data_IF_659263571873
#
_entry.id   IF_659263571873
#
_cell.length_a   1.000
_cell.length_b   1.000
_cell.length_c   1.000
_cell.angle_alpha   90.00
_cell.angle_beta   90.00
_cell.angle_gamma   90.00
#
_symmetry.space_group_name_H-M   'P 1'
#
loop_
_entity.id
_entity.type
_entity.pdbx_description
1 polymer ?
#
# COMPACT_ATOMS: atom_id res chain seq x y z
N UNK A 1 26.72 -12.86 -7.89
CA UNK A 1 27.01 -14.39 -6.96
C UNK A 1 26.73 -14.11 -5.32
N UNK A 2 25.39 -14.12 -4.62
CA UNK A 2 25.28 -14.22 -3.47
C UNK A 2 26.18 -14.41 -2.67
N UNK A 3 26.46 -13.81 -1.63
CA UNK A 3 27.59 -14.38 -0.43
C UNK A 3 27.13 -14.40 0.56
N UNK A 4 27.15 -15.62 1.49
CA UNK A 4 26.64 -16.19 2.59
C UNK A 4 27.44 -15.59 4.18
N UNK A 5 26.92 -15.19 4.79
CA UNK A 5 27.72 -15.24 6.35
C UNK A 5 26.89 -15.82 7.50
N UNK A 6 27.53 -16.37 8.04
CA UNK A 6 26.91 -17.03 9.53
C UNK A 6 27.15 -15.85 10.39
N UNK A 7 26.41 -15.16 11.37
CA UNK A 7 26.13 -14.32 12.55
C UNK A 7 25.06 -15.43 13.25
N UNK A 8 25.93 -15.86 13.94
CA UNK A 8 25.37 -16.60 15.54
C UNK A 8 24.25 -17.38 15.03
N UNK A 9 23.28 -17.31 15.75
CA UNK A 9 21.75 -17.57 14.79
C UNK A 9 21.03 -17.25 14.28
N UNK A 10 21.93 -16.67 13.28
CA UNK A 10 20.87 -15.95 11.80
C UNK A 10 22.29 -16.06 10.54
N UNK A 11 21.56 -16.22 9.03
CA UNK A 11 22.65 -16.19 7.97
C UNK A 11 22.31 -14.60 6.98
N UNK A 12 23.61 -13.74 7.23
CA UNK A 12 23.51 -12.68 6.42
C UNK A 12 24.15 -13.19 4.74
N UNK A 13 22.80 -13.08 4.39
CA UNK A 13 22.95 -13.43 2.32
C UNK A 13 23.22 -11.49 1.88
N UNK A 14 24.19 -11.27 1.31
CA UNK A 14 24.66 -10.29 0.53
C UNK A 14 24.55 -10.27 -1.35
N UNK A 15 23.98 -9.51 -1.97
CA UNK A 15 24.14 -9.88 -3.55
C UNK A 15 24.53 -8.04 -4.09
N UNK A 16 25.64 -8.55 -4.91
CA UNK A 16 25.97 -7.14 -5.59
C UNK A 16 24.66 -7.07 -6.66
N UNK A 17 24.65 -5.55 -6.92
CA UNK A 17 23.57 -5.64 -7.80
C UNK A 17 24.06 -4.45 -9.11
N UNK A 18 25.61 -4.50 -8.91
CA UNK A 18 26.11 -3.79 -9.84
C UNK A 18 26.81 -2.70 -9.41
N UNK A 19 27.80 -1.57 -9.94
CA UNK A 19 28.16 -0.18 -9.75
C UNK A 19 26.89 1.21 -9.77
N UNK A 20 27.37 2.12 -8.73
CA UNK A 20 26.89 3.37 -9.02
C UNK A 20 27.31 4.15 -10.17
N UNK A 21 27.02 5.12 -10.44
CA UNK A 21 27.92 6.24 -11.20
C UNK A 21 29.01 6.41 -11.04
N UNK A 22 29.45 6.15 -9.35
CA UNK A 22 30.34 6.79 -9.03
C UNK A 22 31.54 5.48 -8.83
N UNK A 23 31.02 4.21 -8.89
CA UNK A 23 32.27 2.99 -9.03
C UNK A 23 31.52 2.02 -7.85
N UNK A 24 31.54 2.92 -7.00
CA UNK A 24 30.59 1.78 -5.58
C UNK A 24 29.90 1.43 -5.90
N UNK A 25 29.88 0.01 -5.47
CA UNK A 25 29.37 -1.19 -5.46
C UNK A 25 27.89 -1.16 -4.63
N UNK A 26 26.84 -1.62 -5.36
CA UNK A 26 25.73 -1.33 -5.06
C UNK A 26 25.38 -2.83 -4.57
N UNK A 27 25.18 -2.86 -3.01
CA UNK A 27 25.19 -4.20 -2.25
C UNK A 27 23.75 -4.03 -1.65
N UNK A 28 23.23 -5.16 -1.75
CA UNK A 28 21.46 -5.70 -0.99
C UNK A 28 22.18 -6.63 0.02
N UNK A 29 21.59 -6.40 0.97
CA UNK A 29 21.71 -7.36 2.54
C UNK A 29 20.20 -7.99 3.06
N UNK A 30 20.00 -9.41 2.69
CA UNK A 30 19.02 -10.13 3.61
C UNK A 30 19.39 -11.09 4.83
N UNK A 31 19.17 -10.93 5.88
CA UNK A 31 18.84 -11.82 7.04
C UNK A 31 18.17 -12.65 7.64
N UNK A 32 18.21 -14.06 7.55
CA UNK A 32 17.58 -14.92 7.54
C UNK A 32 17.75 -15.46 8.69
N UNK A 33 16.66 -15.97 9.60
CA UNK A 33 16.98 -17.00 10.80
C UNK A 33 16.39 -18.23 10.82
N UNK A 34 16.95 -19.27 10.72
CA UNK A 34 16.67 -20.62 11.37
C UNK A 34 15.76 -20.77 12.19
N UNK A 35 14.61 -21.48 12.09
CA UNK A 35 13.72 -21.91 12.82
C UNK A 35 14.49 -23.20 13.96
N UNK A 36 13.44 -23.22 14.77
CA UNK A 36 14.33 -23.97 16.10
C UNK A 36 13.42 -25.75 15.97
N UNK A 37 14.72 -26.13 15.79
CA UNK A 37 15.11 -27.86 15.69
C UNK A 37 14.82 -28.12 14.09
N UNK A 38 15.53 -27.35 13.11
CA UNK A 38 15.82 -27.10 11.91
C UNK A 38 17.37 -28.42 12.27
N UNK A 39 17.54 -29.28 10.94
CA UNK A 39 19.20 -30.24 10.93
C UNK A 39 19.64 -29.41 10.09
N UNK A 40 21.35 -29.79 10.37
CA UNK A 40 22.21 -29.13 9.77
C UNK A 40 22.05 -29.05 8.28
N UNK A 41 21.67 -29.58 7.79
CA UNK A 41 21.81 -30.01 6.46
C UNK A 41 20.56 -29.13 6.10
N UNK A 42 19.35 -29.08 6.67
CA UNK A 42 18.13 -28.49 6.04
C UNK A 42 18.40 -26.56 6.06
N UNK A 43 19.35 -26.72 7.22
CA UNK A 43 19.96 -25.19 6.83
C UNK A 43 20.38 -24.64 5.80
N UNK A 44 21.70 -25.62 5.94
CA UNK A 44 22.17 -24.94 4.61
C UNK A 44 21.32 -25.04 3.53
N UNK A 45 20.81 -26.33 3.10
CA UNK A 45 19.64 -26.19 1.61
C UNK A 45 19.29 -24.85 1.69
N UNK A 46 17.93 -24.41 2.62
CA UNK A 46 17.19 -23.42 2.76
C UNK A 46 17.80 -22.19 2.72
N UNK A 47 19.17 -21.92 3.49
CA UNK A 47 19.90 -20.95 3.22
C UNK A 47 20.48 -20.72 1.45
N UNK A 48 20.92 -21.84 1.31
CA UNK A 48 21.08 -21.65 -0.37
C UNK A 48 19.79 -21.12 -1.24
N UNK A 49 18.70 -21.98 -0.99
CA UNK A 49 17.69 -21.66 -1.52
C UNK A 49 17.01 -20.16 -1.33
N UNK A 50 17.17 -19.57 -0.29
CA UNK A 50 16.88 -18.09 0.30
C UNK A 50 18.06 -16.58 -0.77
N UNK A 51 19.46 -17.60 -0.50
CA UNK A 51 20.29 -16.69 -1.63
C UNK A 51 19.93 -16.62 -3.09
N UNK A 52 19.65 -17.63 -3.99
CA UNK A 52 19.46 -17.35 -5.21
C UNK A 52 18.22 -16.97 -5.25
N UNK A 53 16.92 -17.16 -4.49
CA UNK A 53 15.38 -15.77 -4.65
C UNK A 53 16.38 -14.95 -4.41
N UNK A 54 16.95 -14.59 -3.61
CA UNK A 54 17.50 -13.24 -3.19
C UNK A 54 18.04 -12.61 -4.44
N UNK A 55 19.05 -13.52 -5.34
CA UNK A 55 19.58 -12.86 -6.79
C UNK A 55 18.72 -12.67 -7.47
N UNK A 56 17.95 -13.69 -7.56
CA UNK A 56 17.01 -13.21 -8.65
C UNK A 56 16.07 -12.31 -8.43
N UNK A 57 15.42 -11.87 -7.15
CA UNK A 57 15.18 -10.75 -7.01
C UNK A 57 15.73 -9.09 -7.76
N UNK A 58 17.15 -9.61 -6.99
CA UNK A 58 17.86 -8.90 -6.97
C UNK A 58 18.27 -8.42 -8.55
N UNK A 59 18.38 -9.27 -9.28
CA UNK A 59 18.30 -9.54 -10.86
C UNK A 59 16.95 -8.85 -12.00
N UNK A 60 15.93 -9.06 -11.74
CA UNK A 60 14.94 -8.84 -11.50
C UNK A 60 14.45 -6.77 -11.48
N UNK A 61 15.53 -6.23 -11.22
CA UNK A 61 15.12 -4.80 -10.58
C UNK A 61 14.44 -4.53 -9.65
N UNK A 62 14.24 -5.60 -8.81
CA UNK A 62 13.53 -5.26 -7.06
C UNK A 62 14.62 -5.12 -6.57
N UNK A 63 15.39 -3.90 -6.76
CA UNK A 63 16.10 -3.36 -5.27
C UNK A 63 15.27 -2.68 -4.19
N UNK A 64 15.08 -3.92 -3.29
CA UNK A 64 14.50 -3.64 -2.14
C UNK A 64 14.93 -2.15 -1.46
N UNK A 65 14.69 -1.18 -2.09
CA UNK A 65 14.53 -0.12 -1.52
C UNK A 65 13.75 0.16 -0.16
N UNK A 66 14.15 -0.09 1.04
CA UNK A 66 13.53 -0.15 2.27
C UNK A 66 12.66 1.36 2.60
N UNK A 67 12.16 1.78 1.40
CA UNK A 67 11.11 3.38 1.93
C UNK A 67 10.10 2.63 2.35
N UNK A 68 9.21 3.98 3.14
CA UNK A 68 8.34 3.76 3.27
C UNK A 68 6.69 4.12 2.92
N UNK A 69 6.04 3.81 3.23
CA UNK A 69 4.99 3.93 2.60
C UNK A 69 4.33 4.94 2.55
N UNK A 70 4.70 6.02 3.65
CA UNK A 70 4.94 7.37 3.22
C UNK A 70 5.19 8.33 2.65
N UNK A 71 6.62 7.95 2.04
CA UNK A 71 7.57 8.74 1.66
C UNK A 71 7.66 8.08 0.01
N UNK A 72 7.12 7.16 -0.35
CA UNK A 72 6.72 6.18 -1.85
C UNK A 72 5.72 7.01 -1.89
N UNK A 73 5.08 7.47 -1.36
CA UNK A 73 3.21 8.16 -1.81
C UNK A 73 4.10 9.18 -1.68
N UNK A 74 4.96 10.30 -0.89
CA UNK A 74 5.25 11.56 -1.49
C UNK A 74 5.74 11.43 -3.00
N UNK A 75 6.75 10.61 -3.61
CA UNK A 75 7.29 10.41 -4.57
C UNK A 75 6.47 10.25 -5.61
N UNK A 76 5.60 9.21 -5.18
CA UNK A 76 4.26 9.16 -6.46
C UNK A 76 3.82 10.65 -6.57
N UNK A 77 3.43 11.03 -5.65
CA UNK A 77 2.43 13.05 -5.69
C UNK A 77 3.52 14.02 -6.92
N UNK A 78 4.72 13.66 -6.61
CA UNK A 78 5.55 14.87 -7.21
C UNK A 78 5.77 14.19 -8.99
N UNK A 79 6.08 12.41 -8.65
CA UNK A 79 6.73 12.58 -9.73
C UNK A 79 5.10 11.75 -10.85
N UNK A 80 4.33 11.68 -10.42
CA UNK A 80 3.05 11.20 -11.22
C UNK A 80 1.65 11.73 -11.08
N UNK A 81 1.05 12.14 -10.20
CA UNK A 81 -0.15 12.16 -9.61
C UNK A 81 0.26 13.84 -9.95
N UNK A 82 0.61 14.57 -9.89
CA UNK A 82 0.47 15.96 -10.39
C UNK A 82 1.04 16.50 -11.73
N UNK A 83 1.78 15.07 -12.02
CA UNK A 83 1.93 15.61 -13.91
C UNK A 83 0.62 15.11 -15.14
N UNK A 84 0.00 14.33 -14.43
CA UNK A 84 -0.90 13.03 -15.33
C UNK A 84 -2.12 13.21 -15.17
N UNK A 85 -2.20 13.51 -13.49
CA UNK A 85 -3.77 13.52 -12.99
C UNK A 85 -4.44 14.62 -12.99
N UNK A 86 -6.20 14.80 -13.15
CA UNK A 86 -6.41 15.85 -12.94
C UNK A 86 -6.84 16.62 -11.28
N UNK A 87 -6.74 17.84 -11.15
CA UNK A 87 -6.29 18.90 -10.71
C UNK A 87 -7.39 18.13 -9.17
N UNK A 88 -8.52 18.28 -9.60
CA UNK A 88 -9.28 17.69 -8.51
C UNK A 88 -9.26 15.92 -8.10
N UNK A 89 -8.71 15.59 -8.81
CA UNK A 89 -8.45 14.33 -8.48
C UNK A 89 -6.95 14.12 -7.18
N UNK A 90 -5.96 15.24 -7.43
CA UNK A 90 -5.12 15.37 -6.74
C UNK A 90 -5.60 15.83 -5.54
N UNK A 91 -6.44 17.01 -5.67
CA UNK A 91 -6.95 17.68 -4.11
C UNK A 91 -7.82 16.57 -3.30
N UNK A 92 -8.14 15.92 -3.98
CA UNK A 92 -9.11 14.42 -3.14
C UNK A 92 -7.98 13.32 -2.99
N UNK A 93 -7.22 13.05 -3.09
CA UNK A 93 -5.74 12.27 -2.58
C UNK A 93 -5.70 12.44 -1.71
N UNK A 94 -5.24 14.17 -1.94
CA UNK A 94 -4.27 15.04 -1.09
C UNK A 94 -5.02 15.26 0.95
N UNK A 95 -6.48 15.17 0.29
CA UNK A 95 -7.61 15.16 1.94
C UNK A 95 -7.44 13.98 2.02
N UNK A 96 -7.54 12.97 1.41
CA UNK A 96 -7.34 11.61 2.37
C UNK A 96 -5.96 10.75 2.84
N UNK A 97 -4.96 11.52 1.86
CA UNK A 97 -3.77 11.27 2.53
C UNK A 97 -3.34 10.96 3.86
N UNK A 98 -3.31 12.21 5.34
CA UNK A 98 -3.14 12.07 6.35
C UNK A 98 -3.84 10.62 7.32
N UNK A 99 -4.61 10.22 6.54
CA UNK A 99 -5.30 9.38 7.22
C UNK A 99 -4.45 8.13 7.30
N UNK A 100 -4.27 7.88 5.63
CA UNK A 100 -3.72 6.64 5.31
C UNK A 100 -2.42 6.70 5.79
N UNK A 101 -1.52 8.06 6.11
CA UNK A 101 0.01 7.80 6.56
C UNK A 101 -0.42 7.64 7.99
N UNK A 102 -1.38 7.42 8.76
CA UNK A 102 -1.48 7.47 10.11
C UNK A 102 -1.51 6.10 10.41
N UNK A 103 -2.04 5.24 9.56
CA UNK A 103 -2.17 3.64 9.76
C UNK A 103 -1.21 3.11 8.85
N UNK A 104 -0.76 3.19 7.75
CA UNK A 104 0.32 2.37 6.84
C UNK A 104 1.32 3.43 6.73
N UNK A 105 1.28 4.57 6.86
CA UNK A 105 2.66 5.30 6.24
C UNK A 105 4.12 4.80 7.12
N UNK A 106 4.14 4.35 8.27
CA UNK A 106 5.46 3.67 8.96
C UNK A 106 5.56 2.45 8.38
N UNK A 107 4.61 1.72 7.45
CA UNK A 107 4.82 0.55 7.28
C UNK A 107 6.02 0.60 5.76
N UNK A 108 6.88 -0.47 5.51
CA UNK A 108 7.71 -0.63 4.20
C UNK A 108 6.87 -0.93 3.30
N UNK A 109 7.08 -0.97 2.00
CA UNK A 109 6.49 -0.71 0.97
C UNK A 109 6.74 -2.74 0.60
N UNK A 110 8.22 -3.05 1.08
CA UNK A 110 8.50 -4.77 1.04
C UNK A 110 7.58 -5.31 1.61
N UNK A 111 6.88 -4.77 2.66
CA UNK A 111 6.14 -5.47 3.70
C UNK A 111 5.03 -5.25 4.17
N UNK A 112 4.43 -4.57 2.96
CA UNK A 112 3.11 -3.73 3.20
C UNK A 112 2.02 -5.42 2.61
N UNK A 113 1.36 -5.97 4.03
CA UNK A 113 0.20 -7.02 3.19
C UNK A 113 -0.82 -6.59 3.08
N UNK A 114 -1.44 -7.81 2.15
CA UNK A 114 -3.31 -7.26 2.24
C UNK A 114 -3.51 -7.33 3.42
N UNK A 115 -3.43 -7.98 4.45
CA UNK A 115 -4.02 -8.52 5.70
C UNK A 115 -3.50 -6.77 6.51
N UNK A 116 -2.70 -6.22 6.24
CA UNK A 116 -1.99 -4.90 7.01
C UNK A 116 -3.52 -3.78 6.31
N UNK A 117 -4.08 -4.25 5.11
CA UNK A 117 -4.70 -2.77 3.98
C UNK A 117 -6.61 -3.43 4.62
N UNK A 118 -6.34 -4.64 5.03
CA UNK A 118 -7.57 -4.91 5.59
C UNK A 118 -8.10 -4.75 6.76
N UNK A 119 -7.00 -4.65 7.63
CA UNK A 119 -7.24 -3.73 8.78
C UNK A 119 -7.56 -2.36 8.58
N UNK A 120 -6.69 -1.37 8.15
CA UNK A 120 -6.81 -0.07 7.71
C UNK A 120 -8.92 0.19 7.13
N UNK A 121 -9.04 -0.86 6.09
CA UNK A 121 -10.33 -1.25 5.81
C UNK A 121 -11.28 -1.55 6.99
N UNK A 122 -11.43 -1.98 7.80
CA UNK A 122 -12.14 -2.46 9.08
C UNK A 122 -12.28 -1.42 10.13
N UNK A 123 -11.26 -0.65 10.03
CA UNK A 123 -10.78 0.81 11.35
C UNK A 123 -11.61 1.93 10.17
N UNK A 124 -12.26 1.79 8.83
CA UNK A 124 -12.62 2.85 8.49
C UNK A 124 -13.86 2.64 8.75
N UNK A 125 -13.95 1.52 8.72
CA UNK A 125 -15.78 0.74 9.23
C UNK A 125 -16.19 1.62 10.27
N UNK A 126 -15.57 1.19 11.07
CA UNK A 126 -15.83 1.91 12.70
C UNK A 126 -15.69 3.27 13.03
N UNK A 127 -14.59 4.07 12.33
CA UNK A 127 -14.29 5.01 12.65
C UNK A 127 -15.59 6.08 12.15
N UNK A 128 -15.33 7.22 13.33
CA UNK A 128 -16.73 8.13 12.91
C UNK A 128 -16.03 9.36 11.90
N UNK A 129 -17.05 9.91 11.38
CA UNK A 129 -16.54 11.23 10.07
C UNK A 129 -16.21 12.27 11.58
N UNK A 130 -14.97 13.18 11.04
CA UNK A 130 -14.93 14.19 11.59
C UNK A 130 -15.42 15.43 11.74
N UNK A 131 -16.16 15.32 10.46
CA UNK A 131 -16.95 16.65 9.93
C UNK A 131 -18.60 16.76 10.29
N UNK A 132 -18.97 16.09 11.44
CA UNK A 132 -20.64 15.96 11.29
C UNK A 132 -21.30 16.07 13.17
N UNK A 133 -22.32 16.40 13.30
CA UNK A 133 -22.89 16.60 14.77
C UNK A 133 -24.30 16.04 13.84
N UNK A 134 -24.33 14.73 13.14
CA UNK A 134 -25.61 14.46 12.85
C UNK A 134 -25.77 13.03 12.38
N UNK A 135 -26.87 12.05 12.88
CA UNK A 135 -28.06 11.65 12.50
C UNK A 135 -27.77 10.41 11.92
N UNK A 136 -26.16 10.02 10.97
CA UNK A 136 -25.66 8.16 10.76
C UNK A 136 -24.77 8.10 11.72
N UNK A 137 -24.45 7.75 12.71
CA UNK A 137 -24.09 7.58 13.88
C UNK A 137 -22.58 8.13 13.81
N UNK A 138 -22.19 8.96 12.63
CA UNK A 138 -20.66 8.95 11.91
C UNK A 138 -20.36 8.33 11.27
N UNK A 139 -20.76 7.11 10.59
CA UNK A 139 -19.75 6.87 10.33
C UNK A 139 -19.82 6.48 8.83
N UNK A 140 -18.19 6.46 7.93
CA UNK A 140 -17.89 6.63 6.93
C UNK A 140 -18.88 5.71 5.70
N UNK A 141 -19.61 6.56 4.83
CA UNK A 141 -20.16 5.91 3.38
C UNK A 141 -19.18 4.96 2.58
N UNK A 142 -20.28 3.53 2.22
CA UNK A 142 -19.30 2.48 1.82
C UNK A 142 -18.48 3.48 -0.05
N UNK A 143 -18.98 4.27 -0.19
CA UNK A 143 -17.96 4.94 -1.50
C UNK A 143 -16.88 5.32 -1.29
N UNK A 144 -16.88 6.23 -0.08
CA UNK A 144 -15.86 6.54 0.87
C UNK A 144 -14.60 5.67 1.21
N UNK A 145 -14.97 4.38 1.64
CA UNK A 145 -14.28 3.17 1.69
C UNK A 145 -13.77 2.51 0.58
N UNK A 146 -14.47 2.52 -0.17
CA UNK A 146 -14.14 2.27 -1.57
C UNK A 146 -12.96 3.26 -2.19
N UNK A 147 -13.16 4.48 -2.02
CA UNK A 147 -12.42 5.10 -2.61
C UNK A 147 -11.29 5.01 -1.72
N UNK A 148 -10.95 4.85 -0.46
CA UNK A 148 -9.39 4.80 -0.15
C UNK A 148 -9.36 3.66 -0.48
N UNK A 149 -9.64 2.52 -0.82
CA UNK A 149 -8.86 1.37 -1.25
C UNK A 149 -8.50 1.65 -2.85
N UNK A 150 -9.34 2.02 -3.64
CA UNK A 150 -8.98 2.85 -4.90
C UNK A 150 -7.64 3.49 -4.62
N UNK A 151 -8.01 4.24 -3.97
CA UNK A 151 -6.42 5.25 -3.86
C UNK A 151 -5.07 4.73 -3.60
N UNK A 152 -5.42 3.97 -2.53
CA UNK A 152 -3.95 2.81 -2.06
C UNK A 152 -3.87 1.85 -2.90
N UNK A 153 -4.65 1.36 -4.08
CA UNK A 153 -4.32 0.33 -4.84
C UNK A 153 -4.11 0.81 -5.95
N UNK A 154 -4.03 2.58 -6.63
CA UNK A 154 -3.48 3.12 -7.54
C UNK A 154 -2.14 3.32 -7.03
N UNK A 155 -1.73 3.89 -5.97
CA UNK A 155 0.09 3.97 -5.55
C UNK A 155 0.76 2.88 -5.60
N UNK A 156 -0.03 1.47 -4.83
CA UNK A 156 0.90 0.18 -4.95
C UNK A 156 0.66 -0.06 -6.62
N UNK A 157 0.14 0.18 -7.54
CA UNK A 157 0.21 -0.13 -8.91
C UNK A 157 1.52 0.72 -9.76
N UNK A 158 1.44 1.56 -8.92
CA UNK A 158 2.49 2.56 -9.25
C UNK A 158 3.50 1.66 -8.85
N UNK A 159 3.89 1.50 -7.80
CA UNK A 159 4.80 0.81 -7.18
C UNK A 159 5.54 -0.51 -7.96
N UNK A 160 4.46 -1.22 -8.03
CA UNK A 160 5.14 -2.23 -9.11
C UNK A 160 5.33 -2.03 -10.26
N UNK A 161 4.80 -1.09 -11.03
CA UNK A 161 5.59 -0.35 -12.00
C UNK A 161 7.03 0.12 -12.57
N UNK A 162 7.33 0.73 -10.93
CA UNK A 162 8.41 0.77 -10.87
C UNK A 162 9.47 -0.10 -9.82
N UNK A 163 8.98 -1.15 -10.23
CA UNK A 163 9.56 -2.41 -9.61
C UNK A 163 10.09 -2.34 -7.83
N UNK A 164 9.18 -1.84 -7.40
CA UNK A 164 9.43 -1.38 -5.58
C UNK A 164 8.83 -2.21 -4.95
N UNK A 165 7.49 -2.74 -5.51
CA UNK A 165 6.66 -4.21 -4.93
C UNK A 165 6.62 -5.07 -5.78
N UNK A 166 6.40 -6.52 -5.88
CA UNK A 166 6.42 -7.77 -6.56
C UNK A 166 5.11 -8.01 -7.29
N UNK A 167 3.75 -7.95 -5.98
CA UNK A 167 2.30 -8.03 -6.11
C UNK A 167 1.95 -6.62 -5.75
N UNK A 168 0.91 -6.09 -6.36
CA UNK A 168 -0.12 -4.77 -5.68
C UNK A 168 -0.91 -5.63 -4.16
N UNK A 169 -0.99 -5.31 -3.28
CA UNK A 169 -1.79 -6.23 -1.83
C UNK A 169 -2.92 -5.34 -1.79
N UNK A 170 -3.28 -4.67 -2.88
CA UNK A 170 -5.02 -4.46 -2.79
C UNK A 170 -6.18 -4.96 -3.38
N UNK A 171 -5.54 -6.44 -4.05
CA UNK A 171 -6.12 -7.44 -4.97
C UNK A 171 -7.18 -7.49 -3.96
N UNK A 172 -6.63 -8.67 -3.23
CA UNK A 172 -7.64 -9.69 -2.91
C UNK A 172 -8.10 -8.74 -1.48
N UNK A 173 -8.05 -7.51 -0.93
CA UNK A 173 -8.65 -6.89 -0.03
C UNK A 173 -9.93 -6.80 -0.17
N UNK A 174 -11.26 -7.23 0.58
CA UNK A 174 -12.84 -7.57 0.81
C UNK A 174 -13.48 -6.39 1.30
N UNK A 175 -14.02 -5.43 1.06
CA UNK A 175 -14.74 -4.22 1.56
C UNK A 175 -16.22 -5.35 1.80
N UNK A 176 -16.43 -4.81 3.39
CA UNK A 176 -17.85 -4.77 3.59
C UNK A 176 -19.35 -3.84 3.29
N UNK A 177 -19.99 -5.02 2.38
CA UNK A 177 -21.83 -4.77 2.26
C UNK A 177 -21.77 -3.79 3.46
N UNK A 178 -22.12 -2.26 3.11
CA UNK A 178 -22.94 -1.79 3.96
C UNK A 178 -24.01 -1.24 3.07
N UNK A 179 -25.35 -1.64 3.37
CA UNK A 179 -26.49 -1.27 3.11
C UNK A 179 -26.60 0.48 3.10
N UNK A 180 -26.48 0.89 1.76
CA UNK A 180 -27.07 2.09 1.47
C UNK A 180 -28.79 2.26 2.00
N UNK A 181 -28.99 3.01 2.72
CA UNK A 181 -30.41 3.81 2.13
C UNK A 181 -30.73 4.58 1.17
N UNK A 182 -32.41 3.60 0.55
CA UNK A 182 -32.58 4.38 -0.48
C UNK A 182 -32.85 5.40 -0.42
N UNK A 183 -32.25 6.66 -1.70
CA UNK A 183 -32.55 8.39 -2.17
C UNK A 183 -34.08 8.14 -2.03
N UNK A 184 -34.50 9.22 -1.51
CA UNK A 184 -35.68 9.95 -1.99
C UNK A 184 -35.24 10.35 -2.79
N UNK A 185 -36.50 10.35 -4.10
CA UNK A 185 -36.79 11.05 -5.26
C UNK A 185 -38.08 12.08 -5.21
N UNK A 186 -37.63 13.31 -5.99
CA UNK A 186 -38.83 13.92 -5.85
C UNK A 186 -39.62 13.60 -6.92
N UNK A 187 -40.75 13.93 -6.81
CA UNK A 187 -42.27 13.09 -7.37
C UNK A 187 -42.65 14.39 -8.44
N UNK A 188 -43.01 14.31 -9.55
CA UNK A 188 -43.19 14.93 -10.77
C UNK A 188 -44.26 16.39 -9.75
N UNK A 189 -45.04 15.87 -8.98
CA UNK A 189 -45.58 16.95 -8.16
C UNK A 189 -44.92 17.87 -7.65
N UNK A 190 -43.79 17.25 -6.85
CA UNK A 190 -42.85 18.13 -5.57
C UNK A 190 -42.17 19.00 -6.67
N UNK A 191 -41.85 18.22 -7.95
CA UNK A 191 -40.48 19.21 -8.79
C UNK A 191 -41.45 20.48 -9.56
N UNK A 192 -42.72 20.40 -9.82
CA UNK A 192 -43.47 21.72 -10.23
C UNK A 192 -43.41 22.70 -8.96
N UNK A 193 -44.05 22.11 -7.62
CA UNK A 193 -44.23 23.27 -6.77
C UNK A 193 -42.84 23.64 -6.44
N UNK A 194 -41.66 22.83 -6.58
CA UNK A 194 -40.64 23.67 -6.29
C UNK A 194 -40.29 24.49 -7.71
N UNK A 195 -40.69 24.46 -8.89
CA UNK A 195 -40.65 25.59 -10.15
C UNK A 195 -41.01 26.46 -9.78
N UNK A 196 -42.45 26.79 -9.50
CA UNK A 196 -43.12 27.37 -8.80
C UNK A 196 -43.12 28.32 -7.92
N UNK A 197 -41.83 27.79 -6.80
CA UNK A 197 -41.20 28.53 -5.56
C UNK A 197 -40.06 30.02 -6.59
N UNK A 198 -39.70 29.28 -7.86
CA UNK A 198 -38.46 29.89 -8.39
C UNK A 198 -39.14 31.23 -9.01
N UNK A 199 -40.21 31.27 -9.63
CA UNK A 199 -40.66 32.45 -10.27
C UNK A 199 -41.31 33.33 -9.29
#
# INVERSE_FOLDING_TARGET
MATIQKRNNAYRIRVSCGYDIHGKQIMHTLTWKPDEGMTKKQIEKEVQRQAVLFEEQCASGYAAKAVKFEEFMDQWFTEYAELTLKPNTVTGYRSMKPRIIKALGHIRMDKLTTRDIQKFIVDLCDTKRFDTQDKNDGKLSTKTIKLYKSFISTVCSYAVKMNVIKDNPCKNVTIPKVVSPEKEFYTIEETQQLFDLFE
#
